data_IF_528638186876
#
_entry.id   IF_528638186876
#
_cell.length_a   1.000
_cell.length_b   1.000
_cell.length_c   1.000
_cell.angle_alpha   90.00
_cell.angle_beta   90.00
_cell.angle_gamma   90.00
#
_symmetry.space_group_name_H-M   'P 1'
#
loop_
_entity.id
_entity.type
_entity.pdbx_description
1 polymer ?
#
# COMPACT_ATOMS: atom_id res chain seq x y z
N UNK A 1 -9.39 22.62 -0.48
CA UNK A 1 -9.68 22.76 1.12
C UNK A 1 -8.36 21.89 1.97
N UNK A 2 -7.31 22.80 3.01
CA UNK A 2 -6.44 22.30 3.97
C UNK A 2 -7.47 21.65 5.11
N UNK A 3 -7.35 20.17 5.20
CA UNK A 3 -8.07 19.53 6.23
C UNK A 3 -7.36 20.49 7.71
N UNK A 4 -9.27 19.93 8.43
CA UNK A 4 -8.50 20.69 9.93
C UNK A 4 -9.25 19.58 10.79
N UNK A 5 -8.97 19.44 12.02
CA UNK A 5 -9.04 18.44 13.06
C UNK A 5 -10.28 17.84 12.91
N UNK A 6 -11.35 18.92 12.54
CA UNK A 6 -12.67 18.42 13.08
C UNK A 6 -13.23 17.79 11.44
N UNK A 7 -12.28 18.04 10.49
CA UNK A 7 -12.71 17.35 9.36
C UNK A 7 -12.70 15.54 9.23
N UNK A 8 -11.39 16.06 10.21
CA UNK A 8 -10.63 14.14 10.68
C UNK A 8 -11.98 13.44 11.00
N UNK A 9 -12.12 14.67 12.86
CA UNK A 9 -13.37 13.59 13.46
C UNK A 9 -14.23 12.86 12.57
N UNK A 10 -15.00 14.02 11.73
CA UNK A 10 -15.98 13.90 11.23
C UNK A 10 -15.78 12.53 9.88
N UNK A 11 -14.43 12.08 9.12
CA UNK A 11 -14.27 11.39 8.40
C UNK A 11 -14.50 10.28 9.10
N UNK A 12 -13.64 10.00 10.26
CA UNK A 12 -13.92 9.09 11.62
C UNK A 12 -15.31 8.80 11.30
N UNK A 13 -16.26 9.62 11.98
CA UNK A 13 -17.19 8.94 12.46
C UNK A 13 -18.00 8.25 11.16
N UNK A 14 -17.95 9.05 10.01
CA UNK A 14 -18.80 8.37 8.52
C UNK A 14 -18.20 7.24 8.00
N UNK A 15 -16.78 7.00 8.47
CA UNK A 15 -15.75 5.64 8.08
C UNK A 15 -16.29 4.59 8.48
N UNK A 16 -16.55 4.77 10.21
CA UNK A 16 -17.01 3.86 11.13
C UNK A 16 -18.75 3.63 10.76
N UNK A 17 -19.27 4.42 10.51
CA UNK A 17 -20.80 4.32 10.02
C UNK A 17 -20.96 3.65 8.69
N UNK A 18 -20.29 3.84 7.64
CA UNK A 18 -19.97 3.48 5.98
C UNK A 18 -19.55 2.33 6.60
N UNK A 19 -18.71 1.30 7.28
CA UNK A 19 -18.13 0.00 7.43
C UNK A 19 -19.06 -0.66 8.53
N UNK A 20 -19.84 0.08 9.64
CA UNK A 20 -21.16 -1.07 9.74
C UNK A 20 -22.36 -1.65 8.88
N UNK A 21 -22.24 -0.29 8.20
CA UNK A 21 -23.53 -0.25 7.27
C UNK A 21 -22.98 -1.26 5.99
N UNK A 22 -21.69 -1.15 5.40
CA UNK A 22 -21.29 -2.05 3.87
C UNK A 22 -20.80 -3.14 4.33
N UNK A 23 -20.46 -3.80 5.33
CA UNK A 23 -20.10 -5.55 5.54
C UNK A 23 -21.27 -5.80 4.33
N UNK A 24 -21.92 -5.21 3.08
CA UNK A 24 -22.39 -5.99 2.10
C UNK A 24 -21.48 -6.19 1.12
N UNK A 25 -20.29 -6.13 0.70
CA UNK A 25 -18.99 -5.94 -0.06
C UNK A 25 -18.33 -7.54 0.64
N UNK A 26 -18.44 -8.77 -0.36
CA UNK A 26 -17.99 -9.90 0.23
C UNK A 26 -16.58 -9.16 -0.31
N UNK A 27 -15.32 -10.13 0.20
CA UNK A 27 -14.24 -10.03 -0.14
C UNK A 27 -13.62 -9.90 -1.66
N UNK A 28 -14.54 -11.53 -2.41
CA UNK A 28 -14.46 -11.56 -3.51
C UNK A 28 -14.78 -11.30 -4.50
N UNK A 29 -15.44 -10.24 -4.59
CA UNK A 29 -15.81 -9.12 -5.03
C UNK A 29 -15.02 -7.71 -5.11
N UNK A 30 -14.34 -7.27 -3.76
CA UNK A 30 -13.10 -6.92 -4.20
C UNK A 30 -12.02 -7.23 -4.46
N UNK A 31 -11.73 -8.40 -4.54
CA UNK A 31 -10.98 -9.53 -5.63
C UNK A 31 -11.02 -9.14 -7.04
N UNK A 32 -12.02 -9.40 -7.49
CA UNK A 32 -12.68 -9.40 -8.71
C UNK A 32 -12.81 -8.35 -9.29
N UNK A 33 -12.75 -6.97 -8.65
CA UNK A 33 -12.43 -5.86 -9.07
C UNK A 33 -11.26 -5.15 -9.17
N UNK A 34 -10.25 -5.89 -8.39
CA UNK A 34 -8.72 -5.61 -8.20
C UNK A 34 -8.38 -6.50 -9.79
N UNK A 35 -8.64 -7.75 -9.98
CA UNK A 35 -8.41 -8.78 -10.49
C UNK A 35 -8.48 -7.82 -12.18
N UNK A 36 -9.55 -7.22 -12.84
CA UNK A 36 -10.26 -6.63 -13.86
C UNK A 36 -9.83 -4.98 -13.73
N UNK A 37 -9.33 -4.57 -13.06
CA UNK A 37 -8.71 -3.23 -13.08
C UNK A 37 -8.14 -3.67 -14.44
N UNK A 38 -6.54 -3.99 -14.23
CA UNK A 38 -5.29 -3.25 -15.38
C UNK A 38 -5.66 -4.05 -16.81
N UNK A 39 -7.25 -4.41 -17.08
CA UNK A 39 -7.57 -4.78 -18.11
C UNK A 39 -8.64 -3.57 -18.83
N UNK A 40 -8.66 -2.46 -17.95
CA UNK A 40 -9.69 -1.32 -18.53
C UNK A 40 -9.19 -0.33 -18.48
N UNK A 41 -7.73 -0.17 -18.13
CA UNK A 41 -7.08 1.16 -18.14
C UNK A 41 -6.70 1.30 -20.03
N UNK A 42 -6.88 2.70 -20.75
CA UNK A 42 -5.98 2.73 -21.73
C UNK A 42 -4.98 3.02 -21.80
N UNK A 43 -4.20 3.21 -22.91
CA UNK A 43 -2.91 3.04 -23.12
C UNK A 43 -2.56 5.08 -22.68
N UNK A 44 -3.67 5.81 -23.25
CA UNK A 44 -3.46 7.13 -22.69
C UNK A 44 -3.45 7.28 -21.27
N UNK A 45 -4.29 6.76 -20.56
CA UNK A 45 -3.99 6.46 -18.78
C UNK A 45 -2.86 6.01 -18.87
N UNK A 46 -2.19 5.48 -19.08
CA UNK A 46 -1.11 4.82 -18.66
C UNK A 46 0.06 5.67 -19.02
N UNK A 47 -0.22 6.47 -20.06
CA UNK A 47 1.20 7.16 -20.86
C UNK A 47 0.72 8.85 -19.66
N UNK A 48 -0.45 9.34 -19.27
CA UNK A 48 -0.49 9.86 -17.92
C UNK A 48 0.21 9.50 -16.65
N UNK A 49 0.16 8.25 -15.90
CA UNK A 49 0.65 7.32 -14.81
C UNK A 49 2.16 7.57 -15.38
N UNK A 50 3.02 7.24 -16.99
CA UNK A 50 4.16 7.43 -16.75
C UNK A 50 4.77 8.92 -16.61
N UNK A 51 3.75 9.53 -16.95
CA UNK A 51 3.80 11.31 -16.98
C UNK A 51 3.87 11.48 -15.40
N UNK A 52 3.20 10.88 -14.34
CA UNK A 52 3.45 11.48 -13.19
C UNK A 52 4.96 10.69 -12.77
N UNK A 53 5.12 10.16 -12.57
CA UNK A 53 6.66 9.13 -12.66
C UNK A 53 8.01 10.41 -13.25
N UNK A 54 7.61 10.81 -14.06
CA UNK A 54 9.10 11.65 -14.85
C UNK A 54 8.86 12.91 -14.08
N UNK A 55 7.75 13.49 -14.30
CA UNK A 55 7.57 14.37 -13.42
C UNK A 55 7.83 14.57 -11.49
N UNK A 56 7.97 13.48 -11.31
CA UNK A 56 8.17 13.19 -9.90
C UNK A 56 9.91 12.78 -10.02
N UNK A 57 10.81 13.05 -10.80
CA UNK A 57 12.21 13.22 -10.79
C UNK A 57 12.33 11.53 -11.54
N UNK A 58 11.57 10.52 -11.75
CA UNK A 58 11.97 8.98 -12.11
C UNK A 58 12.69 8.58 -13.59
N UNK A 59 13.79 8.44 -13.75
CA UNK A 59 13.72 7.69 -14.96
C UNK A 59 12.93 7.00 -15.98
N UNK A 60 12.56 7.54 -17.45
CA UNK A 60 11.68 6.90 -17.64
C UNK A 60 11.64 5.72 -18.11
N UNK A 61 12.61 4.81 -18.48
CA UNK A 61 12.88 3.71 -17.76
C UNK A 61 12.44 2.74 -16.92
N UNK A 62 12.84 3.39 -16.04
CA UNK A 62 12.33 2.80 -14.48
C UNK A 62 11.05 3.01 -14.52
N UNK A 63 10.53 4.29 -14.69
CA UNK A 63 9.04 4.65 -14.42
C UNK A 63 7.97 3.15 -15.43
N UNK A 64 8.38 3.35 -16.31
CA UNK A 64 8.01 1.74 -17.16
C UNK A 64 8.08 0.61 -16.37
N UNK A 65 9.02 0.01 -16.02
CA UNK A 65 9.46 -0.81 -14.90
C UNK A 65 8.05 -0.86 -13.70
N UNK A 66 8.04 0.38 -13.16
CA UNK A 66 7.26 0.59 -11.75
C UNK A 66 5.43 0.62 -12.46
N UNK A 67 5.64 0.83 -13.30
CA UNK A 67 3.59 0.77 -13.79
C UNK A 67 3.73 -0.53 -14.34
N UNK A 68 4.86 -1.55 -15.09
CA UNK A 68 4.56 -2.46 -15.17
C UNK A 68 4.36 -3.45 -13.81
N UNK A 69 5.12 -3.16 -12.97
CA UNK A 69 4.91 -4.04 -11.79
C UNK A 69 3.62 -3.69 -10.99
N UNK A 70 2.90 -2.47 -11.03
CA UNK A 70 2.07 -1.86 -10.18
C UNK A 70 0.80 -2.79 -10.99
N UNK A 71 0.93 -3.01 -12.25
CA UNK A 71 -0.80 -3.64 -12.79
C UNK A 71 0.02 -5.07 -13.05
N UNK A 72 1.21 -6.07 -12.53
CA UNK A 72 1.41 -6.94 -11.87
C UNK A 72 0.82 -7.32 -11.07
N UNK A 73 0.84 -6.46 -9.82
CA UNK A 73 0.58 -6.73 -8.53
C UNK A 73 -0.78 -6.89 -8.54
N UNK A 74 -2.11 -6.40 -9.72
CA UNK A 74 -3.28 -6.58 -9.79
C UNK A 74 -3.63 -7.26 -10.57
N UNK A 75 -2.48 -8.21 -10.84
CA UNK A 75 -3.04 -9.91 -11.81
C UNK A 75 -3.36 -10.70 -10.52
N UNK A 76 -4.24 -11.49 -10.88
CA UNK A 76 -4.55 -13.20 -10.82
C UNK A 76 -3.66 -13.75 -10.00
N UNK A 77 -2.88 -13.81 -10.93
CA UNK A 77 -1.47 -14.53 -10.87
C UNK A 77 -0.83 -14.11 -9.34
N UNK A 78 -0.72 -12.93 -9.41
CA UNK A 78 0.68 -12.54 -8.33
C UNK A 78 -0.46 -12.44 -7.01
N UNK A 79 -1.75 -11.87 -7.26
CA UNK A 79 -2.41 -12.31 -5.83
C UNK A 79 -3.28 -13.50 -5.13
N UNK A 80 -2.93 -14.70 -5.95
CA UNK A 80 -3.33 -15.60 -5.64
C UNK A 80 -2.16 -16.85 -5.37
N UNK A 81 -0.70 -16.36 -6.05
CA UNK A 81 0.25 -16.97 -5.06
C UNK A 81 0.69 -16.32 -3.83
N UNK A 82 0.68 -15.08 -3.94
CA UNK A 82 0.31 -14.47 -2.49
C UNK A 82 -0.34 -14.99 -1.70
N UNK A 83 -1.62 -15.14 -1.36
CA UNK A 83 -2.55 -16.05 -0.39
C UNK A 83 -2.16 -17.43 -0.44
N UNK A 84 -1.84 -18.11 -1.21
CA UNK A 84 -1.27 -19.21 -1.16
C UNK A 84 0.02 -19.45 -0.27
N UNK A 85 0.87 -18.53 -0.72
CA UNK A 85 2.48 -18.07 0.42
C UNK A 85 2.10 -17.81 1.91
N UNK A 86 1.26 -17.33 2.23
CA UNK A 86 0.71 -15.81 3.34
C UNK A 86 -0.47 -17.04 3.93
N UNK A 87 -1.28 -18.05 3.55
CA UNK A 87 -2.43 -18.38 4.03
C UNK A 87 -2.93 -19.93 3.83
N UNK A 88 -2.02 -20.55 2.98
CA UNK A 88 -2.04 -21.40 2.27
C UNK A 88 -3.25 -22.21 1.98
N UNK A 89 -4.28 -21.00 1.31
CA UNK A 89 -5.30 -21.29 0.47
C UNK A 89 -5.11 -20.20 -0.99
N UNK A 90 -6.13 -19.93 -1.43
CA UNK A 90 -6.61 -19.38 -2.46
C UNK A 90 -7.59 -18.69 -2.49
N UNK A 91 -8.45 -18.72 -0.99
CA UNK A 91 -9.62 -18.74 -0.28
C UNK A 91 -10.08 -18.17 0.71
N UNK A 92 -8.89 -17.57 1.97
CA UNK A 92 -8.35 -17.36 3.11
C UNK A 92 -9.87 -16.71 3.57
N UNK A 93 -10.61 -16.02 3.34
CA UNK A 93 -11.88 -15.41 4.05
C UNK A 93 -12.71 -16.10 3.98
N UNK A 94 -13.25 -17.25 3.42
CA UNK A 94 -14.11 -18.41 2.85
C UNK A 94 -13.80 -19.29 3.45
N UNK A 95 -12.93 -19.54 4.06
CA UNK A 95 -12.54 -21.08 4.77
C UNK A 95 -12.87 -20.94 5.77
N UNK A 96 -13.46 -22.13 6.93
CA UNK A 96 -13.22 -22.13 8.08
C UNK A 96 -12.02 -23.45 8.14
N UNK A 97 -10.70 -23.44 9.10
CA UNK A 97 -9.97 -24.56 9.06
C UNK A 97 -10.36 -24.57 10.84
N UNK A 98 -11.01 -26.10 10.19
CA UNK A 98 -11.51 -26.94 11.63
C UNK A 98 -10.55 -27.98 12.05
N UNK A 99 -9.93 -28.16 13.14
CA UNK A 99 -9.23 -29.16 13.81
C UNK A 99 -9.77 -29.65 14.83
N UNK A 100 -9.29 -30.67 15.74
CA UNK A 100 -10.43 -31.53 16.46
C UNK A 100 -11.10 -30.72 17.53
N UNK A 101 -10.54 -29.56 17.73
CA UNK A 101 -11.15 -28.64 18.80
C UNK A 101 -10.89 -27.07 18.78
N UNK A 102 -10.73 -26.72 17.64
CA UNK A 102 -10.46 -24.99 17.20
C UNK A 102 -10.93 -24.81 15.80
N UNK A 103 -11.95 -24.00 16.03
CA UNK A 103 -11.82 -23.60 14.02
C UNK A 103 -11.40 -22.26 14.02
N UNK A 104 -10.72 -21.97 13.60
CA UNK A 104 -9.94 -20.37 12.54
C UNK A 104 -10.94 -20.14 11.35
N UNK A 105 -10.87 -18.41 11.66
CA UNK A 105 -11.18 -18.00 10.23
C UNK A 105 -10.22 -16.44 10.37
N UNK A 106 -10.05 -16.12 8.80
CA UNK A 106 -9.42 -15.06 8.62
C UNK A 106 -10.72 -13.46 8.53
N UNK A 107 -10.45 -13.02 9.30
CA UNK A 107 -11.26 -11.46 8.99
C UNK A 107 -10.67 -10.46 9.43
N UNK A 108 -11.30 -9.33 8.73
CA UNK A 108 -10.95 -8.30 8.49
C UNK A 108 -10.44 -7.44 9.75
N UNK A 109 -9.29 -6.56 10.52
CA UNK A 109 -8.72 -6.08 11.24
C UNK A 109 -10.08 -4.77 11.21
N UNK A 110 -10.46 -4.22 10.44
CA UNK A 110 -11.55 -2.92 10.05
C UNK A 110 -10.97 -1.40 9.47
N UNK A 111 -10.35 -0.89 10.33
CA UNK A 111 -9.64 0.53 9.45
C UNK A 111 -8.06 0.30 9.53
N UNK A 112 -8.00 0.30 8.50
CA UNK A 112 -6.49 0.21 8.58
C UNK A 112 -5.59 2.06 8.28
N UNK A 113 -4.67 2.68 9.29
CA UNK A 113 -4.67 3.74 8.37
C UNK A 113 -2.85 3.89 8.41
N UNK A 114 -2.84 4.06 7.37
CA UNK A 114 -1.24 4.25 6.29
C UNK A 114 -0.50 5.30 6.30
N UNK A 115 0.64 5.18 7.12
CA UNK A 115 1.35 6.11 6.77
C UNK A 115 2.77 5.78 6.26
N UNK A 116 2.18 6.43 5.01
CA UNK A 116 3.11 6.10 4.10
C UNK A 116 4.51 7.10 4.07
N UNK A 117 5.98 6.29 3.36
CA UNK A 117 6.86 6.66 2.22
C UNK A 117 6.77 7.72 1.59
N UNK A 118 7.60 8.55 1.71
CA UNK A 118 8.12 9.32 0.16
C UNK A 118 8.76 8.99 -0.80
N UNK A 119 9.63 7.92 -0.26
CA UNK A 119 10.88 7.86 -1.22
C UNK A 119 10.31 6.46 -2.06
N UNK A 120 9.26 5.98 -2.19
CA UNK A 120 8.85 5.06 -2.78
C UNK A 120 7.45 5.03 -3.55
N UNK A 121 7.45 5.01 -4.91
CA UNK A 121 5.88 5.38 -5.70
C UNK A 121 5.15 4.50 -5.38
N UNK A 122 5.58 2.94 -5.54
CA UNK A 122 5.09 1.77 -5.15
C UNK A 122 4.74 1.36 -3.74
N UNK A 123 5.74 1.37 -2.93
CA UNK A 123 4.94 0.54 -1.48
C UNK A 123 3.81 1.48 -1.04
N UNK A 124 3.01 2.73 -0.97
CA UNK A 124 1.77 2.82 -0.44
C UNK A 124 0.57 2.24 -1.39
N UNK A 125 0.95 1.87 -2.90
CA UNK A 125 0.01 1.20 -3.52
C UNK A 125 0.06 -0.53 -3.18
N UNK A 126 0.58 -0.89 -3.01
CA UNK A 126 1.31 -2.20 -2.52
C UNK A 126 0.62 -2.23 -1.24
N UNK A 127 0.91 -1.32 -0.45
CA UNK A 127 0.20 -1.56 1.44
C UNK A 127 -1.39 -0.88 1.52
N UNK A 128 -2.38 -0.22 0.18
CA UNK A 128 -3.36 -0.24 -0.14
C UNK A 128 -3.85 -1.64 -0.94
N UNK A 129 -3.59 -2.32 -1.70
CA UNK A 129 -3.65 -3.46 -2.36
C UNK A 129 -4.04 -4.39 -0.93
N UNK A 130 -3.06 -4.70 -0.25
CA UNK A 130 -2.90 -5.88 0.82
C UNK A 130 -4.19 -5.67 1.80
N UNK A 131 -4.39 -3.77 1.62
CA UNK A 131 -5.18 -3.82 2.79
C UNK A 131 -6.80 -4.15 2.34
N UNK A 132 -6.97 -3.77 0.95
CA UNK A 132 -8.45 -4.10 0.19
C UNK A 132 -8.57 -5.85 0.10
N UNK A 133 -7.38 -6.21 -0.18
CA UNK A 133 -7.25 -7.77 -0.81
C UNK A 133 -7.67 -8.88 0.79
N UNK A 134 -7.67 -7.92 1.69
CA UNK A 134 -8.04 -8.74 3.62
C UNK A 134 -9.13 -8.01 4.13
N UNK A 135 -9.77 -7.57 3.39
CA UNK A 135 -11.56 -6.31 3.10
C UNK A 135 -11.92 -5.32 4.17
N UNK A 136 -10.43 -4.32 4.59
CA UNK A 136 -10.35 -3.53 5.44
C UNK A 136 -10.70 -2.17 4.75
N UNK A 137 -11.18 -1.06 5.02
CA UNK A 137 -11.38 0.17 4.73
C UNK A 137 -9.57 0.74 4.68
N UNK A 138 -9.20 1.62 4.40
CA UNK A 138 -7.88 1.65 4.37
C UNK A 138 -7.70 3.71 4.06
N UNK A 139 -7.29 4.11 4.61
CA UNK A 139 -6.54 5.67 4.86
C UNK A 139 -5.48 5.66 4.78
N UNK A 140 -5.38 6.64 3.97
CA UNK A 140 -3.42 6.60 3.06
C UNK A 140 -3.22 8.17 3.62
N UNK A 141 -2.42 8.14 4.52
CA UNK A 141 -2.01 9.52 4.68
C UNK A 141 -0.72 9.65 3.65
N UNK A 142 -0.62 10.56 2.75
CA UNK A 142 0.49 11.04 1.78
C UNK A 142 1.22 12.05 2.60
N UNK A 143 2.64 11.41 2.08
CA UNK A 143 3.79 12.35 2.35
C UNK A 143 3.64 13.83 1.88
N UNK A 144 3.95 14.79 2.89
CA UNK A 144 3.71 15.98 2.20
C UNK A 144 5.00 16.55 0.77
N UNK A 145 5.62 15.88 0.22
CA UNK A 145 6.14 16.07 -0.69
C UNK A 145 5.07 15.72 -1.85
N UNK A 146 4.26 14.78 -1.77
CA UNK A 146 2.70 14.45 -2.41
C UNK A 146 3.30 13.00 -2.61
N UNK A 147 2.62 12.24 -3.72
CA UNK A 147 2.97 11.65 -4.54
C UNK A 147 1.98 11.26 -5.97
N UNK A 148 1.86 11.76 -7.17
CA UNK A 148 1.06 12.13 -7.88
C UNK A 148 0.72 11.03 -8.82
N UNK A 149 1.83 9.70 -8.32
CA UNK A 149 1.57 8.77 -9.36
C UNK A 149 0.43 8.01 -8.58
N UNK A 150 0.49 7.81 -7.07
CA UNK A 150 -0.44 7.12 -6.15
C UNK A 150 -1.89 7.86 -6.06
N UNK A 151 -2.00 9.24 -6.32
CA UNK A 151 -3.01 9.94 -6.17
C UNK A 151 -3.87 9.84 -7.72
N UNK A 152 -3.08 9.89 -8.73
CA UNK A 152 -3.77 9.86 -9.67
C UNK A 152 -4.15 8.08 -10.27
N UNK A 153 -3.23 6.82 -9.48
CA UNK A 153 -3.35 5.67 -10.16
C UNK A 153 -4.79 5.43 -8.69
N UNK A 154 -4.91 5.88 -7.71
CA UNK A 154 -5.94 5.64 -6.91
C UNK A 154 -7.40 6.39 -7.63
N UNK A 155 -7.52 7.08 -8.23
CA UNK A 155 -8.19 7.90 -9.19
C UNK A 155 -8.83 7.53 -10.03
N UNK A 156 -8.14 6.86 -10.98
CA UNK A 156 -8.46 5.86 -11.92
C UNK A 156 -8.87 4.59 -11.63
N UNK A 157 -8.27 3.85 -10.47
CA UNK A 157 -8.93 2.81 -9.96
C UNK A 157 -10.27 2.89 -9.44
N UNK A 158 -10.69 3.99 -8.68
CA UNK A 158 -12.53 4.24 -7.95
C UNK A 158 -12.83 4.60 -9.35
N UNK A 159 -12.17 5.43 -10.60
CA UNK A 159 -13.05 5.77 -11.81
C UNK A 159 -13.53 4.55 -12.28
N UNK A 160 -13.18 3.40 -12.22
CA UNK A 160 -13.39 1.97 -13.04
C UNK A 160 -14.35 1.44 -11.93
N UNK A 161 -13.99 1.51 -10.67
CA UNK A 161 -14.57 0.21 -9.36
C UNK A 161 -15.27 1.85 -8.67
N UNK A 162 -16.18 2.86 -8.86
CA UNK A 162 -16.71 3.05 -7.98
C UNK A 162 -17.51 3.23 -6.35
N UNK A 163 -17.61 1.88 -6.44
CA UNK A 163 -18.20 1.20 -5.02
C UNK A 163 -16.69 0.99 -4.06
N UNK A 164 -15.88 1.16 -4.42
CA UNK A 164 -14.81 0.99 -3.30
C UNK A 164 -14.28 2.46 -3.37
N UNK A 165 -14.97 3.47 -3.17
CA UNK A 165 -14.98 5.05 -2.83
C UNK A 165 -15.08 4.86 -1.21
N UNK A 166 -15.78 3.85 -0.53
CA UNK A 166 -15.86 3.76 0.92
C UNK A 166 -14.95 3.01 1.49
N UNK A 167 -14.15 2.31 0.85
CA UNK A 167 -13.04 1.43 1.56
C UNK A 167 -11.42 2.29 1.59
N UNK A 168 -11.82 3.25 0.59
CA UNK A 168 -10.29 4.05 0.03
C UNK A 168 -10.16 5.39 0.28
N UNK A 169 -9.35 6.10 1.26
CA UNK A 169 -9.02 7.56 1.53
C UNK A 169 -7.87 7.94 1.81
N UNK A 170 -8.02 9.05 0.86
CA UNK A 170 -6.46 9.77 0.53
C UNK A 170 -6.18 10.94 1.39
N UNK A 171 -5.58 11.37 2.33
CA UNK A 171 -5.25 12.58 3.60
C UNK A 171 -3.98 12.90 3.52
N UNK A 172 -4.10 14.21 2.91
CA UNK A 172 -3.05 15.20 3.02
C UNK A 172 -2.92 15.57 4.14
N UNK A 173 -2.00 15.32 4.62
CA UNK A 173 -1.86 15.14 6.47
C UNK A 173 -0.17 15.80 6.39
N UNK A 174 0.32 16.85 6.57
CA UNK A 174 1.73 17.11 7.06
C UNK A 174 1.89 16.38 8.22
N UNK A 175 3.01 16.05 8.10
CA UNK A 175 4.08 15.32 9.13
C UNK A 175 4.34 15.77 10.24
N UNK A 176 3.74 17.28 10.67
CA UNK A 176 4.37 18.16 11.81
C UNK A 176 2.58 18.37 12.06
N UNK A 177 1.71 18.17 11.75
CA UNK A 177 0.43 17.76 12.52
C UNK A 177 0.06 16.66 13.09
N UNK A 178 0.75 16.68 14.41
CA UNK A 178 0.83 15.40 15.18
C UNK A 178 -0.74 15.28 15.98
N UNK A 179 -1.20 16.37 16.19
CA UNK A 179 -2.61 16.15 16.37
C UNK A 179 -3.62 15.22 15.87
N UNK A 180 -3.70 16.01 14.74
CA UNK A 180 -4.19 15.14 13.39
C UNK A 180 -3.87 13.57 12.63
N UNK A 181 -2.87 13.12 13.19
CA UNK A 181 -2.56 11.91 12.99
C UNK A 181 -2.66 10.95 14.35
N UNK A 182 -2.61 11.56 15.90
CA UNK A 182 -3.20 10.51 16.58
C UNK A 182 -4.42 10.45 16.59
N UNK A 183 -5.28 11.79 16.22
CA UNK A 183 -6.59 11.38 16.11
C UNK A 183 -7.18 10.24 15.03
N UNK A 184 -6.54 10.70 13.61
CA UNK A 184 -6.80 8.90 13.25
C UNK A 184 -6.33 7.62 13.53
N UNK A 185 -4.60 7.75 14.07
CA UNK A 185 -4.70 6.46 14.89
C UNK A 185 -5.59 6.43 15.96
N UNK A 186 -6.32 7.38 16.52
CA UNK A 186 -7.51 6.47 17.91
C UNK A 186 -8.56 6.13 17.20
N UNK A 187 -8.79 6.09 15.91
CA UNK A 187 -9.89 5.71 14.74
C UNK A 187 -9.59 3.94 14.39
N UNK A 188 -8.38 4.23 14.14
CA UNK A 188 -7.99 3.01 12.87
C UNK A 188 -7.62 1.94 14.45
N UNK A 189 -8.49 0.46 13.67
CA UNK A 189 -8.12 -0.24 14.02
C UNK A 189 -6.51 -0.84 13.98
N UNK A 190 -5.85 -0.46 12.66
CA UNK A 190 -4.72 -1.22 12.74
C UNK A 190 -3.85 0.38 12.34
N UNK A 191 -2.96 0.26 12.21
CA UNK A 191 -1.64 1.08 11.84
C UNK A 191 -0.37 0.73 11.01
N UNK A 192 -0.70 1.14 9.57
CA UNK A 192 0.81 0.71 9.13
C UNK A 192 1.33 1.40 8.59
N UNK A 193 2.91 1.66 9.24
CA UNK A 193 3.87 3.03 8.81
C UNK A 193 5.05 2.42 8.37
N UNK A 194 5.28 3.12 7.08
CA UNK A 194 6.50 2.92 6.00
C UNK A 194 7.74 3.90 6.92
N UNK A 195 8.27 3.90 7.08
CA UNK A 195 9.29 5.33 7.37
C UNK A 195 10.64 5.24 8.39
N UNK A 196 11.48 5.91 8.49
CA UNK A 196 12.81 5.70 8.98
C UNK A 196 12.46 4.98 10.70
N UNK A 197 12.98 4.66 11.55
CA UNK A 197 12.80 4.17 12.60
C UNK A 197 12.02 5.40 14.21
N UNK A 198 12.64 7.02 13.43
CA UNK A 198 12.78 8.16 14.22
C UNK A 198 11.21 8.21 14.20
N UNK A 199 10.46 7.82 12.95
CA UNK A 199 8.73 7.74 12.68
C UNK A 199 8.34 6.60 13.22
N UNK A 200 8.73 5.44 13.24
CA UNK A 200 8.17 4.44 13.47
C UNK A 200 7.91 4.21 14.66
N UNK A 201 8.95 5.11 15.74
CA UNK A 201 8.87 5.20 17.44
C UNK A 201 7.79 6.17 17.35
N UNK A 202 7.92 7.28 17.10
CA UNK A 202 7.01 8.37 17.12
C UNK A 202 5.47 8.00 16.94
N UNK A 203 5.27 7.19 15.98
CA UNK A 203 3.95 6.15 15.86
C UNK A 203 3.66 5.68 16.68
N UNK A 204 4.82 4.23 16.89
CA UNK A 204 4.74 3.52 18.39
C UNK A 204 4.25 4.28 19.73
N UNK A 205 4.06 5.75 20.29
CA UNK A 205 4.13 6.07 21.17
C UNK A 205 2.90 6.58 20.98
N UNK A 206 2.09 6.83 19.98
CA UNK A 206 0.88 7.19 19.89
C UNK A 206 -0.57 5.67 19.62
N UNK A 207 0.02 4.64 19.29
CA UNK A 207 -0.71 3.32 19.11
C UNK A 207 -1.14 3.35 20.77
N UNK A 208 -2.55 2.34 20.82
CA UNK A 208 -2.84 2.15 21.82
C UNK A 208 -2.43 0.30 22.06
N UNK A 209 -2.20 -0.24 23.07
CA UNK A 209 -2.22 -1.69 23.04
C UNK A 209 -3.10 -2.79 22.18
N UNK A 210 -4.45 -2.09 21.95
CA UNK A 210 -5.71 -2.71 21.76
C UNK A 210 -5.36 -2.17 20.09
N UNK A 211 -4.29 -1.71 19.60
CA UNK A 211 -4.45 -1.77 18.06
C UNK A 211 -3.40 -2.41 17.63
N UNK A 212 -3.57 -3.13 16.08
CA UNK A 212 -2.58 -3.52 15.43
C UNK A 212 -1.77 -2.71 15.15
N UNK A 213 -0.37 -2.29 15.25
CA UNK A 213 0.76 -2.00 14.69
C UNK A 213 1.88 -2.72 13.48
N UNK A 214 2.02 -2.59 11.88
CA UNK A 214 2.14 -3.27 10.62
C UNK A 214 3.86 -2.17 10.67
N UNK A 215 4.98 -2.65 10.92
CA UNK A 215 5.76 -1.59 11.09
C UNK A 215 6.92 -2.05 9.35
N UNK A 216 6.96 -1.32 8.51
CA UNK A 216 7.71 -1.35 7.47
C UNK A 216 8.90 -0.40 7.78
N UNK A 217 9.58 -0.61 9.10
CA UNK A 217 11.26 0.56 9.32
C UNK A 217 12.40 -0.06 8.07
N UNK A 218 13.03 0.98 8.53
CA UNK A 218 14.47 0.63 7.71
C UNK A 218 14.94 -0.24 7.64
N UNK A 219 15.52 -0.50 6.29
CA UNK A 219 16.62 -1.83 6.21
C UNK A 219 17.70 -1.65 5.75
N UNK A 220 18.75 -2.38 5.79
CA UNK A 220 20.27 -2.28 5.77
C UNK A 220 20.37 -3.45 4.43
N UNK A 221 21.06 -2.84 3.15
CA UNK A 221 20.67 -4.10 2.23
C UNK A 221 22.66 -3.98 1.93
N UNK A 222 23.18 -4.74 1.96
CA UNK A 222 24.72 -5.29 1.06
C UNK A 222 24.47 -6.37 -0.05
N UNK A 223 25.42 -6.43 -0.78
CA UNK A 223 26.02 -6.90 -1.95
C UNK A 223 27.17 -7.62 -1.24
N UNK A 224 27.47 -8.84 -1.46
CA UNK A 224 28.53 -9.65 -1.84
C UNK A 224 29.20 -9.94 -3.15
N UNK A 225 30.35 -9.46 -3.53
CA UNK A 225 30.86 -9.98 -5.03
C UNK A 225 31.86 -10.49 -4.30
N UNK A 226 32.33 -12.07 -4.55
CA UNK A 226 33.52 -12.90 -5.20
C UNK A 226 34.48 -12.15 -5.99
N UNK A 227 35.90 -12.71 -5.75
CA UNK A 227 36.76 -12.03 -6.24
C UNK A 227 36.43 -12.68 -8.20
N UNK A 228 36.03 -13.66 -8.34
CA UNK A 228 35.57 -14.71 -9.64
C UNK A 228 35.04 -13.84 -10.32
N UNK A 229 33.73 -13.55 -9.79
CA UNK A 229 33.05 -12.88 -10.63
C UNK A 229 33.28 -11.13 -10.66
N UNK A 230 33.70 -10.53 -10.22
CA UNK A 230 34.25 -9.52 -10.85
C UNK A 230 34.54 -8.77 -11.82
N UNK A 231 35.26 -9.98 -12.47
CA UNK A 231 35.28 -9.85 -13.76
C UNK A 231 34.26 -10.00 -15.01
N UNK A 232 32.82 -10.51 -14.49
CA UNK A 232 32.02 -10.92 -15.02
C UNK A 232 31.04 -9.51 -15.52
N UNK A 233 31.11 -9.19 -17.40
CA UNK A 233 30.42 -7.90 -17.39
C UNK A 233 29.30 -7.94 -16.76
N UNK A 234 28.79 -9.46 -17.36
CA UNK A 234 26.75 -9.40 -17.06
C UNK A 234 26.59 -8.88 -15.47
N UNK A 235 27.33 -9.91 -14.75
CA UNK A 235 27.19 -9.53 -12.81
C UNK A 235 27.41 -7.94 -12.58
N UNK A 236 28.42 -7.62 -13.15
CA UNK A 236 28.65 -6.13 -12.62
C UNK A 236 27.58 -5.12 -13.60
N UNK A 237 26.70 -5.26 -14.82
CA UNK A 237 25.74 -4.67 -15.41
C UNK A 237 24.43 -4.90 -14.68
N UNK A 238 24.14 -6.38 -13.92
CA UNK A 238 23.33 -6.12 -12.94
C UNK A 238 23.21 -5.67 -11.79
N UNK A 239 24.40 -5.68 -11.07
CA UNK A 239 24.74 -4.75 -9.53
C UNK A 239 24.89 -3.29 -9.70
N UNK A 240 25.71 -3.23 -11.13
CA UNK A 240 24.96 -1.31 -11.77
C UNK A 240 23.53 -0.92 -11.47
N UNK A 241 22.33 -1.95 -12.49
CA UNK A 241 21.49 -2.17 -12.30
C UNK A 241 20.86 -1.75 -11.13
N UNK A 242 21.08 -2.69 -9.87
CA UNK A 242 20.41 -3.05 -8.68
C UNK A 242 20.90 -1.62 -7.41
N UNK A 243 22.22 -1.14 -7.78
CA UNK A 243 22.60 -0.11 -7.18
C UNK A 243 21.68 1.48 -7.77
N UNK A 244 21.44 1.33 -9.30
CA UNK A 244 20.89 2.66 -9.69
C UNK A 244 19.03 2.49 -9.18
N UNK A 245 18.73 1.27 -9.16
CA UNK A 245 17.49 0.93 -9.06
C UNK A 245 16.65 1.70 -8.04
N UNK A 246 15.78 2.83 -7.74
CA UNK A 246 14.77 3.70 -7.52
C UNK A 246 15.67 4.77 -7.17
N UNK A 247 16.40 5.74 -8.05
CA UNK A 247 17.47 6.47 -7.71
C UNK A 247 18.21 6.37 -6.21
N UNK A 248 18.49 5.37 -5.84
CA UNK A 248 19.03 4.72 -4.59
C UNK A 248 17.95 5.66 -3.32
N UNK A 249 17.08 5.76 -3.57
CA UNK A 249 16.09 6.18 -2.64
C UNK A 249 15.25 4.90 -1.90
N UNK A 250 15.22 3.42 -2.30
CA UNK A 250 14.70 2.22 -1.47
C UNK A 250 15.72 2.16 -0.79
N UNK A 251 15.35 1.06 0.02
CA UNK A 251 16.43 0.20 0.93
C UNK A 251 17.01 -0.96 0.60
N UNK A 252 16.51 -1.18 -0.52
CA UNK A 252 17.35 -2.31 -1.99
C UNK A 252 18.31 -1.99 -2.54
N UNK A 253 18.68 0.00 -2.62
CA UNK A 253 19.16 0.27 -4.08
C UNK A 253 20.86 0.62 -3.05
#
# INVERSE_FOLDING_TARGET
RKLDLNDIKNLGVNIKKDFCISCDLKIQEILEMIIRFPKKITDSEINNLLKCLVDMGFDEKYSKKVILFAFNCFSKEYIFKRFENEFKTYSPFEEEKKNCYITEQFVPLGILFHITASTSPISPLISLLEGLLTGNVNVLKISSRGNMFLEKFIELFLKYNPYLKKYIHVLDIPSCEKTMIKEMISIADGVVVWGADKTVNDIKKMTSPNQKLIIWGHKISFAYISHKNIYNKNDLENICADICVSNQLACNA
#
